data_IF_876811038445
#
_entry.id   IF_876811038445
#
_cell.length_a   1.000
_cell.length_b   1.000
_cell.length_c   1.000
_cell.angle_alpha   90.00
_cell.angle_beta   90.00
_cell.angle_gamma   90.00
#
_symmetry.space_group_name_H-M   'P 1'
#
loop_
_entity.id
_entity.type
_entity.pdbx_description
1 polymer ?
#
# COMPACT_ATOMS: atom_id res chain seq x y z
N UNK A 1 14.86 8.30 6.55
CA UNK A 1 15.71 7.15 5.50
C UNK A 1 15.07 7.07 4.02
N UNK A 2 14.13 6.99 4.04
CA UNK A 2 12.96 7.11 3.00
C UNK A 2 13.87 8.17 1.93
N UNK A 3 14.18 9.34 2.78
CA UNK A 3 14.45 10.45 1.82
C UNK A 3 15.85 10.36 1.04
N UNK A 4 16.73 9.17 1.79
CA UNK A 4 18.16 9.29 1.65
C UNK A 4 18.25 7.96 0.62
N UNK A 5 16.95 6.93 0.75
CA UNK A 5 16.93 5.84 -0.28
C UNK A 5 16.63 6.30 -1.63
N UNK A 6 15.25 7.30 -1.62
CA UNK A 6 15.13 7.65 -3.04
C UNK A 6 15.75 8.90 -3.19
N UNK A 7 16.37 9.14 -2.79
CA UNK A 7 17.85 10.14 -3.81
C UNK A 7 18.95 9.20 -3.93
N UNK A 8 18.91 7.99 -3.21
CA UNK A 8 20.25 7.08 -3.63
C UNK A 8 19.65 6.38 -4.98
N UNK A 9 17.86 5.88 -5.03
CA UNK A 9 17.93 5.08 -6.44
C UNK A 9 17.77 6.33 -7.23
N UNK A 10 17.65 7.37 -7.34
CA UNK A 10 17.66 8.67 -8.80
C UNK A 10 18.70 8.73 -8.49
N UNK A 11 19.93 8.82 -7.75
CA UNK A 11 21.63 8.79 -8.61
C UNK A 11 21.45 7.35 -9.04
N UNK A 12 21.45 5.83 -8.46
CA UNK A 12 21.93 5.22 -9.35
C UNK A 12 20.92 4.72 -10.46
N UNK A 13 19.32 5.43 -10.73
CA UNK A 13 18.76 5.31 -11.72
C UNK A 13 19.79 6.58 -12.82
N UNK A 14 20.08 7.45 -12.47
CA UNK A 14 20.84 8.45 -13.31
C UNK A 14 21.96 8.06 -13.32
N UNK A 15 22.71 7.54 -13.03
CA UNK A 15 24.01 6.76 -13.02
C UNK A 15 23.79 5.39 -14.06
N UNK A 16 23.01 4.60 -13.99
CA UNK A 16 22.26 3.59 -15.11
C UNK A 16 21.78 4.56 -16.42
N UNK A 17 21.40 5.72 -16.25
CA UNK A 17 20.76 6.61 -17.72
C UNK A 17 22.77 7.41 -18.33
N UNK A 18 23.11 7.90 -17.59
CA UNK A 18 23.84 8.53 -17.71
C UNK A 18 25.23 7.50 -18.53
N UNK A 19 25.37 6.87 -18.11
CA UNK A 19 26.46 5.28 -18.84
C UNK A 19 25.88 5.23 -20.28
N UNK A 20 23.91 5.00 -20.30
CA UNK A 20 23.57 4.65 -21.48
C UNK A 20 23.65 5.85 -22.47
N UNK A 21 23.66 7.52 -21.86
CA UNK A 21 23.82 8.35 -22.97
C UNK A 21 25.07 8.47 -23.21
N UNK A 22 26.50 8.25 -23.01
CA UNK A 22 27.89 8.34 -22.70
C UNK A 22 27.97 7.24 -24.40
N UNK A 23 27.39 6.07 -24.55
CA UNK A 23 27.36 5.72 -26.03
C UNK A 23 26.36 6.38 -27.30
N UNK A 24 25.78 7.31 -26.62
CA UNK A 24 25.39 7.58 -28.33
C UNK A 24 26.52 9.19 -28.60
N UNK A 25 27.48 9.14 -27.70
CA UNK A 25 28.46 10.44 -28.27
C UNK A 25 29.71 10.81 -27.98
N UNK A 26 30.58 11.25 -28.06
CA UNK A 26 32.06 11.65 -27.36
C UNK A 26 32.21 12.60 -26.73
N UNK A 27 31.00 13.57 -26.17
CA UNK A 27 31.07 14.71 -25.52
C UNK A 27 29.55 15.29 -25.27
N UNK A 28 29.02 13.47 -24.69
CA UNK A 28 27.55 14.17 -24.27
C UNK A 28 27.51 14.02 -22.57
N UNK A 29 28.62 13.62 -21.73
CA UNK A 29 28.44 14.16 -20.11
C UNK A 29 30.03 13.68 -19.77
N UNK A 30 31.12 14.56 -19.54
CA UNK A 30 32.32 13.62 -18.87
C UNK A 30 32.23 13.54 -17.91
N UNK A 31 31.48 13.46 -17.11
CA UNK A 31 31.04 12.97 -15.68
C UNK A 31 30.75 11.62 -14.90
N UNK A 32 31.73 11.28 -14.51
CA UNK A 32 31.74 10.25 -12.94
C UNK A 32 31.49 8.87 -13.01
N UNK A 33 31.42 8.24 -14.08
CA UNK A 33 31.33 6.95 -13.74
C UNK A 33 31.68 5.76 -13.96
N UNK A 34 32.24 4.92 -13.06
CA UNK A 34 32.96 3.75 -12.68
C UNK A 34 33.03 2.59 -13.48
N UNK A 35 31.63 2.17 -13.69
CA UNK A 35 31.47 0.63 -14.69
C UNK A 35 31.86 0.89 -15.89
N UNK A 36 31.80 1.91 -16.98
CA UNK A 36 32.83 1.81 -18.30
C UNK A 36 34.58 1.70 -18.22
N UNK A 37 34.76 2.02 -16.82
CA UNK A 37 36.33 1.70 -16.40
C UNK A 37 36.90 0.38 -15.80
N UNK A 38 35.77 -0.78 -15.87
CA UNK A 38 35.71 -1.73 -15.27
C UNK A 38 36.38 -2.95 -16.16
N UNK A 39 37.12 -3.21 -16.60
CA UNK A 39 38.18 -4.41 -17.90
C UNK A 39 37.45 -5.52 -17.92
N UNK A 40 36.72 -5.97 -16.54
CA UNK A 40 35.82 -6.96 -16.72
C UNK A 40 34.46 -7.00 -17.09
N UNK A 41 34.30 -5.23 -17.52
CA UNK A 41 32.50 -5.16 -18.03
C UNK A 41 32.80 -4.54 -19.47
N UNK A 42 33.64 -4.61 -20.14
CA UNK A 42 34.81 -4.18 -21.52
C UNK A 42 33.83 -5.01 -22.66
N UNK A 43 32.40 -4.27 -23.04
CA UNK A 43 32.10 -4.57 -24.07
C UNK A 43 30.52 -5.06 -23.67
N UNK A 44 30.35 -5.06 -22.53
CA UNK A 44 28.96 -5.06 -21.44
C UNK A 44 28.30 -3.80 -20.64
N UNK A 45 28.97 -2.66 -20.79
CA UNK A 45 28.78 -1.25 -20.21
C UNK A 45 27.58 -0.84 -20.25
N UNK A 46 26.62 -0.78 -21.40
CA UNK A 46 25.99 -0.52 -21.71
C UNK A 46 24.35 -1.62 -21.06
N UNK A 47 24.78 -3.01 -20.73
CA UNK A 47 24.13 -3.69 -20.03
C UNK A 47 24.13 -3.24 -18.66
N UNK A 48 25.61 -3.10 -18.28
CA UNK A 48 25.29 -2.56 -16.44
C UNK A 48 24.68 -1.67 -16.25
N UNK A 49 24.96 -0.43 -17.32
CA UNK A 49 24.60 0.82 -16.72
C UNK A 49 22.94 1.05 -17.02
N UNK A 50 22.16 -0.07 -18.05
CA UNK A 50 20.72 -0.25 -18.16
C UNK A 50 20.49 -0.99 -16.53
N UNK A 51 20.82 -2.06 -16.57
CA UNK A 51 20.41 -2.63 -15.38
C UNK A 51 20.67 -1.97 -13.86
N UNK A 52 21.66 -1.37 -14.03
CA UNK A 52 21.67 -0.56 -12.62
C UNK A 52 20.81 0.96 -13.04
N UNK A 53 19.92 1.09 -14.04
CA UNK A 53 19.15 2.16 -14.04
C UNK A 53 17.82 1.84 -13.53
N UNK A 54 17.46 0.09 -14.42
CA UNK A 54 16.32 -0.05 -14.11
C UNK A 54 16.22 -0.76 -12.40
N UNK A 55 17.44 -1.16 -11.78
CA UNK A 55 17.19 -0.74 -10.55
C UNK A 55 17.19 0.37 -9.77
N UNK A 56 17.82 1.43 -9.80
CA UNK A 56 17.75 2.19 -9.56
C UNK A 56 16.15 3.08 -9.19
N UNK A 57 15.55 3.04 -10.63
CA UNK A 57 13.94 2.76 -10.93
C UNK A 57 12.89 2.33 -10.22
N UNK A 58 13.40 1.13 -10.06
CA UNK A 58 12.61 0.05 -9.08
C UNK A 58 13.10 0.45 -7.55
N UNK A 59 14.15 1.20 -7.38
CA UNK A 59 14.06 1.56 -6.17
C UNK A 59 13.59 3.14 -5.52
N UNK A 60 13.61 3.62 -6.52
CA UNK A 60 12.45 5.10 -6.38
C UNK A 60 11.10 4.88 -6.31
N UNK A 61 10.38 3.88 -7.24
CA UNK A 61 8.82 3.66 -7.01
C UNK A 61 8.64 2.83 -5.87
N UNK A 62 9.42 1.54 -5.10
CA UNK A 62 9.30 1.39 -4.12
C UNK A 62 9.22 1.88 -2.44
N UNK A 63 10.51 3.46 -3.01
CA UNK A 63 10.73 3.94 -1.62
C UNK A 63 9.37 5.15 -1.62
N UNK A 64 9.28 5.70 -3.04
CA UNK A 64 7.83 6.06 -3.29
C UNK A 64 6.87 6.07 -2.50
N UNK A 65 6.38 4.69 -2.81
CA UNK A 65 4.84 3.74 -1.88
C UNK A 65 5.31 4.42 -0.60
N UNK A 66 6.51 3.68 0.07
CA UNK A 66 6.64 3.53 1.64
C UNK A 66 6.39 4.91 2.00
N UNK A 67 6.54 6.17 1.40
CA UNK A 67 6.97 7.19 1.64
C UNK A 67 5.22 7.92 1.41
N UNK A 68 4.24 7.43 0.64
CA UNK A 68 2.80 7.78 1.10
C UNK A 68 2.46 6.96 1.86
N UNK A 69 2.44 5.75 2.31
CA UNK A 69 2.11 5.12 3.70
C UNK A 69 3.02 5.94 4.95
N UNK A 70 3.88 6.19 5.14
CA UNK A 70 4.11 6.95 6.21
C UNK A 70 3.66 7.91 6.23
N UNK A 71 3.17 9.11 5.01
CA UNK A 71 3.03 10.20 5.44
C UNK A 71 1.45 10.55 5.39
N UNK A 72 1.11 9.19 5.32
CA UNK A 72 -0.41 8.99 5.69
C UNK A 72 -0.64 8.42 6.81
N UNK A 73 0.45 8.13 7.78
CA UNK A 73 0.41 7.81 9.28
C UNK A 73 0.60 8.70 10.01
N UNK A 74 1.22 9.70 9.69
CA UNK A 74 2.08 11.04 10.70
C UNK A 74 0.51 12.14 10.07
N UNK A 75 -0.01 11.85 9.02
CA UNK A 75 -1.32 12.69 8.88
C UNK A 75 -2.82 12.66 9.47
N UNK A 76 -2.50 10.74 9.92
CA UNK A 76 -3.76 11.03 10.39
C UNK A 76 -3.72 10.94 12.12
N UNK A 77 -2.27 11.07 12.49
CA UNK A 77 -1.74 11.60 13.80
C UNK A 77 -2.07 13.41 14.20
N UNK A 78 -1.71 14.44 13.45
CA UNK A 78 -1.50 15.68 13.32
C UNK A 78 -3.22 15.95 13.57
N UNK A 79 -4.25 15.13 12.53
CA UNK A 79 -5.80 15.26 12.67
C UNK A 79 -6.47 15.51 13.67
N UNK A 80 -5.84 14.91 14.72
CA UNK A 80 -6.59 14.95 16.39
C UNK A 80 -6.56 16.42 16.76
N UNK A 81 -7.90 17.11 16.39
CA UNK A 81 -7.58 18.49 17.14
C UNK A 81 -7.86 18.10 18.62
N UNK A 82 -7.13 19.09 19.38
CA UNK A 82 -6.97 19.39 20.50
C UNK A 82 -7.84 20.13 20.68
N UNK A 83 -8.87 19.60 21.67
CA UNK A 83 -10.25 20.57 22.43
C UNK A 83 -10.68 21.67 22.81
N UNK A 84 -10.67 22.45 22.05
CA UNK A 84 -11.20 23.71 22.57
C UNK A 84 -11.95 23.59 23.65
N UNK A 85 -11.52 23.93 24.34
CA UNK A 85 -12.56 24.31 26.26
C UNK A 85 -12.56 25.91 25.77
N UNK A 86 -13.67 26.13 25.41
CA UNK A 86 -14.74 27.35 25.71
C UNK A 86 -15.41 27.57 26.92
N UNK A 87 -14.88 28.63 28.19
CA UNK A 87 -15.82 28.32 29.25
C UNK A 87 -15.45 29.89 29.46
N UNK A 88 -16.71 31.15 28.95
CA UNK A 88 -16.55 32.25 30.06
C UNK A 88 -16.74 32.73 31.28
N UNK A 89 -16.11 33.80 31.73
CA UNK A 89 -16.77 34.43 33.28
C UNK A 89 -16.16 34.93 34.12
N UNK A 90 -15.89 36.40 34.12
CA UNK A 90 -15.88 37.17 35.44
C UNK A 90 -14.16 37.13 36.39
N UNK A 91 -14.08 38.86 36.37
CA UNK A 91 -13.48 39.59 37.42
C UNK A 91 -12.68 39.09 38.43
N UNK A 92 -12.14 39.55 39.02
CA UNK A 92 -11.44 39.25 40.16
C UNK A 92 -9.66 39.73 40.49
N UNK A 93 -9.90 41.10 41.26
CA UNK A 93 -8.89 41.58 41.70
C UNK A 93 -7.78 40.91 42.48
N UNK A 94 -6.34 41.07 42.55
CA UNK A 94 -5.44 41.40 43.70
C UNK A 94 -4.29 40.83 43.73
N UNK A 95 -3.13 41.28 44.08
CA UNK A 95 -1.52 41.36 44.21
C UNK A 95 -1.34 40.20 45.30
N UNK A 96 0.39 40.07 44.94
CA UNK A 96 0.93 39.73 46.18
C UNK A 96 1.65 38.21 46.29
N UNK A 97 3.19 38.19 46.09
CA UNK A 97 4.10 37.69 46.55
C UNK A 97 4.05 36.12 47.59
N UNK A 98 4.72 34.98 46.83
CA UNK A 98 5.36 33.84 47.66
C UNK A 98 5.86 32.79 46.82
N UNK A 99 7.35 33.17 47.05
CA UNK A 99 8.22 32.23 46.62
C UNK A 99 8.57 31.15 47.62
N UNK A 100 8.55 29.76 47.33
CA UNK A 100 9.47 28.59 47.53
C UNK A 100 8.62 27.30 47.09
N UNK A 101 9.60 26.18 46.29
CA UNK A 101 9.51 25.30 46.16
C UNK A 101 9.97 24.32 44.80
N UNK A 102 10.75 24.94 44.58
CA UNK A 102 12.16 24.27 44.04
C UNK A 102 12.43 22.61 44.46
N UNK A 103 11.67 21.89 44.32
CA UNK A 103 11.84 20.42 44.97
C UNK A 103 10.48 19.40 44.57
N UNK A 104 9.57 19.67 43.99
CA UNK A 104 8.54 18.71 43.83
C UNK A 104 8.39 17.96 42.44
N UNK A 105 9.22 19.35 41.13
CA UNK A 105 9.16 18.73 39.94
C UNK A 105 9.89 17.93 39.01
N UNK A 106 11.09 17.63 40.03
CA UNK A 106 11.91 16.29 39.35
C UNK A 106 11.38 15.03 39.81
N UNK A 107 10.21 14.73 40.90
CA UNK A 107 9.61 13.65 41.03
C UNK A 107 8.15 13.36 40.10
N UNK A 108 7.48 14.10 39.81
CA UNK A 108 6.51 14.17 38.52
C UNK A 108 6.89 13.85 37.09
N UNK A 109 7.85 14.20 37.00
CA UNK A 109 9.01 13.81 35.81
C UNK A 109 9.12 12.50 35.61
N UNK A 110 9.63 12.01 36.54
CA UNK A 110 10.45 10.96 36.14
C UNK A 110 8.86 9.74 36.44
N UNK A 111 7.98 9.75 36.91
CA UNK A 111 6.81 8.90 36.80
C UNK A 111 5.94 8.89 35.00
N UNK A 112 6.06 9.94 34.89
CA UNK A 112 5.75 10.04 33.33
C UNK A 112 6.49 9.46 32.45
N UNK A 113 8.04 9.02 32.50
CA UNK A 113 8.95 8.43 31.12
C UNK A 113 8.79 7.15 31.84
N UNK A 114 8.55 6.41 32.99
CA UNK A 114 8.29 5.33 33.13
C UNK A 114 6.62 4.92 32.47
N UNK A 115 5.57 5.40 32.57
CA UNK A 115 4.42 5.29 32.12
C UNK A 115 4.35 5.05 30.62
N UNK A 116 4.86 6.14 29.96
CA UNK A 116 4.81 6.18 28.37
C UNK A 116 6.18 5.08 27.66
N UNK A 117 6.72 4.48 27.87
CA UNK A 117 7.48 3.24 27.60
C UNK A 117 6.58 1.73 27.00
N UNK A 118 6.17 1.93 27.47
CA UNK A 118 4.95 0.97 27.06
C UNK A 118 3.58 1.11 26.27
N UNK A 119 4.07 1.50 25.13
CA UNK A 119 2.80 1.78 24.21
C UNK A 119 3.84 1.65 22.79
N UNK A 120 4.43 0.56 22.64
CA UNK A 120 4.99 0.50 20.78
C UNK A 120 4.00 -1.31 20.93
N UNK A 121 2.73 -1.02 20.04
CA UNK A 121 2.57 -1.89 19.50
C UNK A 121 3.26 -2.64 18.44
N UNK A 122 4.31 -3.37 19.02
CA UNK A 122 5.03 -4.63 18.20
C UNK A 122 3.80 -5.26 18.15
N UNK A 123 3.78 -5.60 17.12
CA UNK A 123 2.62 -6.42 16.65
C UNK A 123 3.03 -8.42 17.20
N UNK A 124 2.89 -8.09 18.37
CA UNK A 124 3.16 -9.38 19.40
C UNK A 124 2.14 -9.89 19.56
N UNK A 125 2.19 -11.24 18.71
CA UNK A 125 0.80 -12.00 18.61
C UNK A 125 0.73 -12.23 20.06
N UNK A 126 -0.52 -11.88 20.95
CA UNK A 126 -1.11 -11.96 22.17
C UNK A 126 -1.50 -13.87 21.95
N UNK A 127 -0.93 -14.71 23.05
CA UNK A 127 -1.37 -15.79 23.16
C UNK A 127 -2.49 -16.51 23.19
N UNK A 128 -2.85 -17.04 21.89
CA UNK A 128 -4.42 -17.78 21.64
C UNK A 128 -4.65 -16.70 19.90
N UNK A 129 -3.41 -16.15 19.80
CA UNK A 129 -4.57 -15.21 18.33
C UNK A 129 -4.08 -16.52 17.47
N UNK A 130 -5.24 -16.56 16.35
CA UNK A 130 -4.99 -17.03 14.65
C UNK A 130 -5.07 -16.28 13.71
N UNK A 131 -3.48 -16.62 13.37
CA UNK A 131 -3.44 -15.77 12.36
C UNK A 131 -3.29 -16.48 11.04
N UNK A 132 -4.69 -16.06 9.85
CA UNK A 132 -4.66 -16.60 8.54
C UNK A 132 -3.72 -15.35 7.74
N UNK A 133 -2.57 -15.87 6.97
CA UNK A 133 -1.82 -15.19 6.28
C UNK A 133 -1.79 -16.13 4.82
N UNK A 134 -1.10 -15.52 3.87
CA UNK A 134 -1.07 -16.45 2.61
C UNK A 134 -0.33 -18.03 3.17
N UNK A 135 -0.49 -18.79 1.97
CA UNK A 135 -0.15 -20.17 2.71
C UNK A 135 1.33 -20.04 2.52
N UNK A 136 2.70 -20.50 3.06
CA UNK A 136 4.00 -20.76 2.64
C UNK A 136 4.02 -21.63 0.99
N UNK A 137 3.35 -21.90 0.50
CA UNK A 137 3.62 -22.35 -0.91
C UNK A 137 2.70 -21.50 -2.12
N UNK A 138 2.18 -20.73 -1.50
CA UNK A 138 1.53 -19.35 -2.29
C UNK A 138 2.69 -18.42 -2.46
N UNK A 139 3.26 -17.99 -1.21
CA UNK A 139 5.00 -17.56 -1.49
C UNK A 139 5.80 -17.82 -1.83
N UNK A 140 6.18 -19.50 -1.57
CA UNK A 140 7.60 -19.71 -2.67
C UNK A 140 7.01 -20.38 -4.08
N UNK A 141 5.79 -20.00 -4.51
CA UNK A 141 5.16 -20.20 -6.08
C UNK A 141 5.36 -18.62 -6.66
N UNK A 142 5.02 -17.55 -5.74
CA UNK A 142 5.03 -16.23 -6.17
C UNK A 142 6.57 -15.55 -5.92
N UNK A 143 7.62 -16.24 -5.13
CA UNK A 143 9.09 -15.74 -5.14
C UNK A 143 10.00 -16.59 -6.42
N UNK A 144 9.58 -18.15 -6.55
CA UNK A 144 9.77 -19.04 -7.52
C UNK A 144 9.35 -18.72 -8.76
N UNK A 145 7.95 -18.08 -9.23
CA UNK A 145 7.06 -18.36 -10.17
C UNK A 145 7.81 -17.44 -11.04
N UNK A 146 7.47 -16.30 -10.24
CA UNK A 146 7.50 -14.58 -11.34
C UNK A 146 8.88 -14.25 -11.67
N UNK A 147 10.27 -14.42 -10.83
CA UNK A 147 11.87 -14.26 -11.40
C UNK A 147 11.71 -15.56 -12.07
N UNK A 148 11.61 -16.55 -12.38
CA UNK A 148 11.56 -17.93 -13.40
C UNK A 148 10.87 -17.28 -14.66
N UNK A 149 9.29 -16.69 -14.55
CA UNK A 149 9.29 -16.32 -15.55
C UNK A 149 9.55 -14.99 -16.38
N UNK A 150 10.05 -13.97 -15.34
CA UNK A 150 10.26 -13.05 -15.32
C UNK A 150 12.41 -13.47 -16.84
N UNK A 151 12.57 -13.81 -16.07
CA UNK A 151 14.23 -14.48 -16.62
C UNK A 151 13.81 -15.41 -17.98
N UNK A 152 12.73 -16.32 -18.39
CA UNK A 152 12.31 -16.43 -19.30
C UNK A 152 11.59 -15.22 -20.22
N UNK A 153 10.65 -14.59 -19.60
CA UNK A 153 10.69 -13.55 -20.90
C UNK A 153 11.79 -12.59 -21.11
N UNK A 154 12.92 -12.16 -20.26
CA UNK A 154 13.91 -11.54 -20.63
C UNK A 154 14.79 -12.26 -21.20
N UNK A 155 14.72 -13.56 -21.63
CA UNK A 155 15.80 -14.33 -22.63
C UNK A 155 15.27 -14.19 -23.98
N UNK A 156 13.93 -14.34 -23.84
CA UNK A 156 13.32 -13.87 -25.06
C UNK A 156 13.29 -12.54 -25.51
N UNK A 157 13.52 -11.77 -24.93
CA UNK A 157 12.99 -10.30 -25.85
C UNK A 157 14.15 -9.65 -27.17
N UNK A 158 14.67 -10.71 -27.66
CA UNK A 158 15.32 -10.71 -28.21
C UNK A 158 14.42 -11.29 -29.53
N UNK A 159 14.50 -12.46 -29.44
CA UNK A 159 13.23 -13.69 -30.94
C UNK A 159 12.49 -12.67 -30.77
N UNK A 160 11.90 -12.43 -29.48
CA UNK A 160 10.07 -11.32 -29.49
C UNK A 160 10.86 -9.77 -30.26
N UNK A 161 11.32 -9.56 -30.17
CA UNK A 161 11.96 -8.38 -31.30
C UNK A 161 12.30 -8.65 -32.74
N UNK A 162 12.87 -9.63 -32.95
CA UNK A 162 12.98 -10.07 -34.36
C UNK A 162 11.95 -10.21 -35.03
N UNK A 163 10.92 -11.17 -34.40
CA UNK A 163 9.63 -11.50 -35.15
C UNK A 163 8.29 -10.05 -34.91
N UNK A 164 8.33 -9.38 -33.89
CA UNK A 164 8.17 -7.60 -33.79
C UNK A 164 8.21 -7.17 -35.24
N UNK A 165 9.72 -7.04 -35.44
CA UNK A 165 9.95 -6.00 -36.88
C UNK A 165 9.80 -6.96 -38.33
N UNK A 166 9.76 -8.38 -38.46
CA UNK A 166 8.87 -9.12 -39.29
C UNK A 166 7.66 -8.27 -39.92
N UNK A 167 7.02 -7.49 -38.94
CA UNK A 167 5.74 -7.35 -38.99
C UNK A 167 5.64 -6.11 -39.69
N UNK A 168 5.19 -6.50 -41.19
CA UNK A 168 4.93 -5.19 -42.03
C UNK A 168 4.29 -3.36 -41.89
N UNK A 169 3.71 -3.40 -40.33
CA UNK A 169 3.02 -2.27 -39.67
C UNK A 169 3.56 -1.80 -38.32
N UNK A 170 4.58 -2.53 -37.82
CA UNK A 170 5.45 -2.21 -36.99
C UNK A 170 5.60 -0.44 -36.66
N UNK A 171 5.08 0.39 -35.92
CA UNK A 171 5.96 1.43 -35.73
C UNK A 171 6.89 2.21 -34.96
N UNK A 172 7.63 1.18 -34.31
CA UNK A 172 8.59 1.39 -33.34
C UNK A 172 10.37 0.80 -33.98
N UNK A 173 10.41 0.92 -35.10
CA UNK A 173 11.80 0.10 -35.91
C UNK A 173 13.20 0.69 -35.03
N UNK A 174 13.17 2.22 -34.55
CA UNK A 174 14.15 2.73 -34.36
C UNK A 174 15.01 1.66 -32.81
N UNK A 175 13.77 2.33 -31.91
CA UNK A 175 14.07 1.44 -30.64
C UNK A 175 14.54 -0.25 -30.65
N UNK A 176 13.95 -0.60 -31.48
CA UNK A 176 13.96 -2.25 -31.50
C UNK A 176 15.15 -3.01 -32.21
N UNK A 177 15.65 -1.73 -32.96
CA UNK A 177 17.26 -2.10 -33.59
C UNK A 177 18.16 -2.01 -32.62
N UNK A 178 17.90 -0.89 -31.84
CA UNK A 178 19.00 -1.43 -30.30
C UNK A 178 18.96 -2.58 -29.88
N UNK A 179 18.03 -2.84 -29.53
CA UNK A 179 18.02 -4.23 -28.69
C UNK A 179 18.69 -5.73 -29.75
N UNK A 180 18.17 -5.45 -30.79
CA UNK A 180 18.87 -6.19 -32.24
C UNK A 180 20.05 -6.41 -32.53
N UNK A 181 20.52 -4.97 -32.26
CA UNK A 181 22.08 -4.57 -32.70
C UNK A 181 23.27 -5.73 -31.80
N UNK A 182 22.86 -5.87 -30.49
CA UNK A 182 23.02 -6.75 -29.75
C UNK A 182 23.67 -8.32 -29.87
N UNK A 183 24.76 -8.98 -29.80
CA UNK A 183 25.02 -9.95 -29.85
C UNK A 183 23.97 -11.25 -29.24
N UNK A 184 23.92 -12.04 -29.62
CA UNK A 184 22.99 -12.83 -29.17
C UNK A 184 23.13 -13.33 -27.64
N UNK A 185 24.42 -13.80 -27.13
CA UNK A 185 24.94 -14.45 -26.14
C UNK A 185 24.23 -13.27 -24.84
N UNK A 186 25.31 -12.21 -24.95
CA UNK A 186 24.71 -10.75 -24.05
C UNK A 186 23.26 -10.57 -24.26
N UNK A 187 23.16 -10.55 -24.82
CA UNK A 187 20.96 -10.31 -24.70
C UNK A 187 20.80 -10.94 -24.18
N UNK A 188 20.83 -12.40 -24.38
CA UNK A 188 20.00 -13.07 -23.92
C UNK A 188 20.49 -13.28 -21.80
N UNK A 189 21.93 -13.40 -21.78
CA UNK A 189 22.14 -12.93 -20.68
C UNK A 189 21.51 -12.07 -19.79
N UNK A 190 21.77 -10.49 -20.44
CA UNK A 190 21.46 -9.21 -19.68
C UNK A 190 19.98 -9.07 -19.52
N UNK A 191 18.90 -9.45 -20.50
CA UNK A 191 17.89 -9.78 -20.57
C UNK A 191 17.14 -11.24 -19.43
N UNK A 192 17.47 -12.07 -19.41
CA UNK A 192 17.37 -12.97 -18.04
C UNK A 192 17.66 -12.63 -17.09
N UNK A 193 18.70 -11.85 -16.57
CA UNK A 193 18.80 -11.22 -15.24
C UNK A 193 18.23 -9.65 -15.09
N UNK A 194 17.90 -9.34 -15.84
CA UNK A 194 16.70 -7.73 -15.58
C UNK A 194 15.43 -8.63 -15.71
N UNK A 195 15.20 -9.52 -16.22
CA UNK A 195 13.83 -10.39 -15.85
C UNK A 195 13.58 -10.55 -14.89
N UNK A 196 14.57 -11.49 -14.31
CA UNK A 196 14.61 -12.32 -12.76
C UNK A 196 14.66 -11.20 -11.54
N UNK A 197 15.23 -9.96 -12.08
CA UNK A 197 15.29 -8.87 -10.89
C UNK A 197 14.07 -8.29 -10.99
N UNK A 198 13.13 -8.04 -12.24
CA UNK A 198 11.92 -7.09 -12.16
C UNK A 198 11.06 -8.61 -12.11
N UNK A 199 10.92 -10.02 -12.02
CA UNK A 199 10.27 -10.61 -11.25
C UNK A 199 10.49 -10.77 -9.67
N UNK A 200 11.63 -10.64 -9.23
CA UNK A 200 11.91 -10.36 -7.49
C UNK A 200 11.14 -9.03 -7.06
N UNK A 201 10.92 -7.90 -8.21
CA UNK A 201 10.67 -6.70 -7.36
C UNK A 201 8.86 -6.68 -7.22
N UNK A 202 9.06 -7.62 -8.22
CA UNK A 202 6.72 -8.03 -8.41
C UNK A 202 6.71 -9.35 -7.29
N UNK A 203 7.60 -9.78 -6.90
CA UNK A 203 7.07 -10.91 -5.65
C UNK A 203 7.25 -9.97 -4.74
N UNK A 204 7.69 -9.05 -4.42
CA UNK A 204 8.47 -8.04 -2.99
C UNK A 204 6.97 -6.91 -2.69
N UNK A 205 6.44 -6.21 -3.89
CA UNK A 205 5.31 -6.03 -4.27
C UNK A 205 4.27 -6.73 -3.67
N UNK A 206 4.01 -7.54 -3.91
CA UNK A 206 3.53 -8.82 -4.01
C UNK A 206 3.11 -9.05 -2.39
N UNK A 207 4.03 -8.85 -2.19
CA UNK A 207 4.26 -9.41 -0.36
C UNK A 207 3.75 -8.52 0.68
N UNK A 208 4.80 -7.35 0.19
CA UNK A 208 3.83 -5.96 1.12
C UNK A 208 2.53 -5.92 0.78
N UNK A 209 1.92 -5.78 -0.31
CA UNK A 209 0.48 -5.93 -0.15
C UNK A 209 -0.36 -7.43 0.17
N UNK A 210 0.52 -8.63 0.39
CA UNK A 210 -0.60 -9.05 1.31
C UNK A 210 -1.28 -9.20 1.94
N UNK A 211 -1.78 -9.26 2.15
CA UNK A 211 -3.53 -9.55 3.31
C UNK A 211 -3.42 -10.50 4.71
N UNK A 212 -3.05 -10.21 5.87
CA UNK A 212 -2.96 -10.82 7.01
C UNK A 212 -4.23 -10.68 7.80
N UNK A 213 -4.74 -11.48 8.17
CA UNK A 213 -5.89 -11.41 9.16
C UNK A 213 -5.57 -11.97 10.43
N UNK A 214 -5.16 -11.40 11.99
CA UNK A 214 -5.18 -11.96 13.22
C UNK A 214 -6.48 -12.21 13.95
N UNK A 215 -7.01 -13.21 14.57
CA UNK A 215 -8.16 -13.08 15.42
C UNK A 215 -7.90 -13.42 16.47
N UNK A 216 -8.50 -12.78 17.79
CA UNK A 216 -8.12 -12.94 18.85
C UNK A 216 -10.15 -13.05 19.42
N UNK A 217 -10.02 -13.80 20.94
CA UNK A 217 -11.27 -13.63 21.45
C UNK A 217 -11.69 -12.05 21.57
N UNK A 218 -11.06 -11.23 21.86
CA UNK A 218 -11.62 -9.73 22.83
C UNK A 218 -10.99 -9.30 21.09
N UNK A 219 -10.46 -8.75 19.62
CA UNK A 219 -10.39 -8.43 18.74
C UNK A 219 -9.92 -8.75 17.58
N UNK A 220 -10.34 -8.69 16.21
CA UNK A 220 -9.75 -8.77 15.05
C UNK A 220 -8.81 -7.58 14.61
N UNK A 221 -7.17 -8.17 14.04
CA UNK A 221 -6.44 -6.99 13.42
C UNK A 221 -6.79 -7.63 11.73
N UNK A 222 -7.00 -6.38 10.77
CA UNK A 222 -6.94 -6.87 9.63
C UNK A 222 -6.00 -5.73 9.34
N UNK A 223 -4.99 -6.47 8.26
CA UNK A 223 -3.43 -5.95 7.78
C UNK A 223 -3.98 -5.82 6.31
N UNK A 224 -3.62 -4.81 5.53
CA UNK A 224 -4.06 -5.05 3.90
C UNK A 224 -3.51 -3.74 3.40
N UNK A 225 -2.51 -4.28 2.04
CA UNK A 225 -1.96 -3.11 1.78
C UNK A 225 -1.02 -2.18 2.46
N UNK A 226 -0.33 -2.51 3.85
CA UNK A 226 0.44 -2.02 4.83
C UNK A 226 -0.44 -1.30 5.79
N UNK A 227 -1.78 -1.22 5.56
CA UNK A 227 -2.18 -0.73 6.54
C UNK A 227 -3.25 -1.58 7.64
N UNK A 228 -2.91 -1.24 9.18
CA UNK A 228 -3.73 -1.76 9.86
C UNK A 228 -4.72 -1.56 10.23
N UNK A 229 -5.78 -2.17 10.51
CA UNK A 229 -7.21 -2.01 11.07
C UNK A 229 -7.60 -2.98 12.22
N UNK A 230 -7.85 -2.51 13.46
CA UNK A 230 -8.40 -3.33 14.52
C UNK A 230 -9.95 -2.80 14.81
N UNK A 231 -10.63 -4.19 15.19
CA UNK A 231 -12.00 -4.15 15.66
C UNK A 231 -12.04 -4.61 16.43
N UNK A 232 -12.92 -4.60 17.94
CA UNK A 232 -13.08 -5.22 19.08
C UNK A 232 -13.88 -5.88 19.06
N UNK A 233 -13.86 -7.55 19.28
CA UNK A 233 -14.82 -8.26 19.10
C UNK A 233 -16.56 -7.92 19.04
N UNK A 234 -16.73 -7.21 20.49
CA UNK A 234 -18.24 -6.73 21.31
C UNK A 234 -19.03 -5.84 19.85
N UNK A 235 -17.66 -4.79 19.35
CA UNK A 235 -18.70 -4.20 18.19
C UNK A 235 -18.97 -5.01 16.62
N UNK A 236 -18.44 -6.06 16.46
CA UNK A 236 -18.65 -7.43 15.05
C UNK A 236 -19.65 -7.80 15.40
N UNK A 237 -20.57 -7.42 14.55
CA UNK A 237 -22.13 -7.97 14.52
C UNK A 237 -22.23 -8.97 13.52
N UNK A 238 -21.19 -8.59 12.03
CA UNK A 238 -20.96 -9.90 10.83
C UNK A 238 -19.36 -9.82 10.16
N UNK A 239 -19.39 -10.46 9.95
CA UNK A 239 -18.10 -10.66 9.17
C UNK A 239 -18.10 -11.57 8.12
N UNK A 240 -17.72 -11.19 6.66
CA UNK A 240 -17.75 -11.58 5.77
C UNK A 240 -17.06 -11.54 4.59
N UNK A 241 -16.60 -12.63 3.38
CA UNK A 241 -16.03 -12.09 2.43
C UNK A 241 -16.25 -11.68 1.15
N UNK A 242 -16.55 -10.41 0.00
CA UNK A 242 -16.91 -10.19 -0.63
C UNK A 242 -16.16 -10.30 -1.87
N UNK A 243 -15.74 -11.12 -2.46
CA UNK A 243 -14.94 -11.23 -3.19
C UNK A 243 -13.41 -11.53 -3.07
N UNK A 244 -12.37 -10.51 -2.85
CA UNK A 244 -11.14 -10.64 -2.51
C UNK A 244 -10.98 -9.80 -0.95
N UNK A 245 -12.19 -8.86 -0.77
CA UNK A 245 -12.29 -8.12 0.61
C UNK A 245 -12.92 -9.29 1.52
N UNK A 246 -12.14 -8.77 2.94
CA UNK A 246 -12.71 -9.30 4.57
C UNK A 246 -13.56 -7.75 4.80
N UNK A 247 -14.64 -8.27 4.86
CA UNK A 247 -15.74 -7.22 5.53
C UNK A 247 -16.05 -6.98 6.88
N UNK A 248 -15.84 -6.31 8.24
CA UNK A 248 -16.43 -6.74 9.65
C UNK A 248 -17.43 -5.20 9.70
N UNK A 249 -18.92 -5.57 9.97
CA UNK A 249 -19.64 -5.12 10.27
C UNK A 249 -19.97 -4.70 11.35
N UNK A 250 -20.30 -3.18 12.06
CA UNK A 250 -20.93 -2.91 13.19
C UNK A 250 -22.41 -3.85 13.54
N UNK A 251 -23.10 -3.36 14.72
CA UNK A 251 -24.68 -3.99 14.98
C UNK A 251 -25.39 -2.92 14.34
N UNK A 252 -24.83 -1.94 13.48
CA UNK A 252 -26.35 -0.96 12.80
C UNK A 252 -25.97 -1.32 11.02
N UNK A 253 -24.90 -2.30 10.90
CA UNK A 253 -24.41 -2.06 9.47
C UNK A 253 -22.99 -1.08 8.94
N UNK A 254 -22.92 -0.39 9.87
CA UNK A 254 -21.38 0.38 9.13
C UNK A 254 -20.07 -0.78 9.17
N UNK A 255 -19.05 -0.48 8.30
CA UNK A 255 -17.74 -0.76 8.03
C UNK A 255 -17.16 -0.66 9.25
N UNK A 256 -16.54 -1.74 10.19
CA UNK A 256 -15.85 -0.80 11.15
C UNK A 256 -14.03 -1.56 10.78
N UNK A 257 -14.22 -2.10 9.80
CA UNK A 257 -12.85 -2.82 9.29
C UNK A 257 -13.12 -3.67 8.02
N UNK A 258 -12.10 -3.12 6.85
CA UNK A 258 -12.39 -4.08 5.51
C UNK A 258 -11.19 -3.64 5.22
N UNK A 259 -10.56 -4.99 4.56
CA UNK A 259 -9.39 -4.73 3.57
C UNK A 259 -9.09 -6.13 2.53
N UNK A 260 -8.89 -5.59 1.42
CA UNK A 260 -8.35 -6.67 0.52
C UNK A 260 -7.66 -7.59 1.13
N UNK A 261 -8.26 -9.00 1.40
CA UNK A 261 -6.99 -9.82 1.70
C UNK A 261 -7.62 -11.44 0.80
N UNK A 262 -6.47 -11.54 -0.11
CA UNK A 262 -6.03 -12.65 -0.50
C UNK A 262 -6.19 -14.25 -0.16
N UNK A 263 -6.98 -14.70 0.56
CA UNK A 263 -7.01 -15.37 1.86
C UNK A 263 -8.05 -16.48 1.54
N UNK A 264 -7.71 -17.71 1.51
CA UNK A 264 -8.97 -19.02 1.75
C UNK A 264 -9.84 -18.42 2.57
N UNK A 265 -11.38 -18.87 1.72
CA UNK A 265 -12.60 -18.29 3.03
C UNK A 265 -12.88 -19.69 3.85
N UNK A 266 -12.67 -20.49 3.36
CA UNK A 266 -12.47 -21.60 5.12
C UNK A 266 -11.58 -20.98 5.94
N UNK A 267 -10.60 -20.75 5.90
CA UNK A 267 -9.20 -20.70 6.54
C UNK A 267 -9.89 -19.59 7.54
N UNK A 268 -10.49 -18.59 6.90
CA UNK A 268 -11.16 -17.01 7.69
C UNK A 268 -12.66 -17.59 7.87
N UNK A 269 -13.28 -18.44 8.05
CA UNK A 269 -14.00 -18.93 8.32
C UNK A 269 -14.12 -19.73 9.80
N UNK A 270 -12.96 -20.34 9.33
CA UNK A 270 -12.84 -21.33 10.93
C UNK A 270 -11.79 -20.53 11.57
N UNK A 271 -10.77 -20.00 11.44
CA UNK A 271 -10.33 -19.18 12.21
C UNK A 271 -11.41 -18.17 13.10
N UNK A 272 -12.51 -17.32 12.28
CA UNK A 272 -13.61 -16.28 13.17
C UNK A 272 -14.76 -17.35 13.71
N UNK A 273 -15.05 -18.63 13.61
CA UNK A 273 -15.62 -19.52 14.00
C UNK A 273 -15.14 -20.02 15.63
N UNK A 274 -13.68 -20.05 15.33
CA UNK A 274 -12.98 -20.71 16.54
C UNK A 274 -13.32 -19.25 17.85
N UNK A 275 -12.87 -18.17 17.34
CA UNK A 275 -13.09 -17.04 18.72
C UNK A 275 -14.71 -16.98 18.50
N UNK A 276 -15.32 -17.22 18.04
CA UNK A 276 -16.95 -17.16 18.32
C UNK A 276 -17.32 -15.42 17.48
N UNK A 277 -16.73 -15.51 16.54
CA UNK A 277 -17.22 -14.34 16.07
C UNK A 277 -18.30 -15.04 14.51
N UNK A 278 -19.45 -14.20 14.18
CA UNK A 278 -19.95 -13.83 13.34
C UNK A 278 -20.00 -14.07 12.07
N UNK A 279 -19.42 -15.05 11.47
CA UNK A 279 -18.94 -15.38 10.06
C UNK A 279 -20.21 -15.99 9.68
N UNK A 280 -20.34 -15.00 8.43
CA UNK A 280 -21.89 -15.07 7.64
C UNK A 280 -21.13 -15.58 5.84
N UNK A 281 -21.29 -17.02 5.51
CA UNK A 281 -20.80 -17.71 4.34
C UNK A 281 -21.56 -17.05 3.08
N UNK A 282 -22.98 -16.28 3.45
CA UNK A 282 -23.65 -16.10 2.62
C UNK A 282 -23.48 -14.43 1.95
N UNK A 283 -22.34 -13.99 2.49
CA UNK A 283 -21.99 -12.79 1.94
C UNK A 283 -22.51 -11.72 3.02
N UNK A 284 -22.74 -10.19 2.35
CA UNK A 284 -23.48 -9.22 2.83
C UNK A 284 -24.57 -9.39 3.05
N UNK A 285 -24.87 -9.09 4.34
CA UNK A 285 -26.47 -9.57 5.38
C UNK A 285 -27.45 -8.09 4.36
N UNK A 286 -26.55 -7.34 4.39
CA UNK A 286 -27.38 -5.84 3.22
C UNK A 286 -27.07 -5.77 2.02
N UNK A 287 -26.93 -6.64 1.51
CA UNK A 287 -26.37 -6.95 -0.12
C UNK A 287 -27.81 -6.43 -0.98
N UNK A 288 -29.25 -6.55 -0.79
CA UNK A 288 -30.39 -6.32 -0.71
C UNK A 288 -30.24 -4.15 -1.05
N UNK A 289 -30.15 -3.99 -0.17
CA UNK A 289 -30.18 -2.07 0.19
C UNK A 289 -28.94 -1.77 -0.47
N UNK A 290 -28.11 -2.16 -1.34
CA UNK A 290 -26.70 -1.34 -2.34
C UNK A 290 -28.02 -0.67 -3.48
N UNK A 291 -27.89 0.70 -3.85
CA UNK A 291 -27.82 1.33 -5.20
C UNK A 291 -26.99 1.79 -5.93
N UNK A 292 -26.94 1.48 -6.76
CA UNK A 292 -26.04 2.58 -7.98
C UNK A 292 -25.67 3.62 -7.83
N UNK A 293 -24.18 4.21 -7.53
CA UNK A 293 -24.38 5.78 -7.44
C UNK A 293 -24.69 6.44 -8.72
N UNK A 294 -25.31 7.93 -8.85
CA UNK A 294 -25.03 8.52 -10.34
C UNK A 294 -24.70 9.93 -9.40
N UNK A 295 -24.00 10.10 -10.06
CA UNK A 295 -23.72 11.85 -9.90
C UNK A 295 -25.20 12.56 -9.86
N UNK A 296 -25.66 13.98 -8.78
CA UNK A 296 -26.53 13.91 -8.29
C UNK A 296 -27.25 14.05 -7.69
N UNK A 297 -27.52 12.33 -7.28
CA UNK A 297 -28.60 11.62 -6.57
C UNK A 297 -29.18 13.17 -5.15
N UNK A 298 -30.47 13.31 -5.04
CA UNK A 298 -30.23 14.01 -3.64
C UNK A 298 -30.11 13.26 -2.19
N UNK A 299 -30.05 12.02 -2.23
CA UNK A 299 -30.14 11.39 -1.19
C UNK A 299 -28.95 11.06 -0.39
N UNK A 300 -27.86 11.82 -0.74
CA UNK A 300 -27.04 11.67 0.40
C UNK A 300 -26.59 13.14 0.50
N UNK A 301 -25.81 13.47 1.60
CA UNK A 301 -25.28 14.69 2.30
C UNK A 301 -24.35 15.26 0.85
N UNK A 302 -24.31 16.35 0.88
CA UNK A 302 -23.37 17.27 -0.21
C UNK A 302 -21.91 16.53 0.09
N UNK A 303 -21.07 16.25 1.00
CA UNK A 303 -19.97 16.23 1.52
C UNK A 303 -20.08 14.45 0.87
N UNK A 304 -20.76 13.60 1.01
CA UNK A 304 -20.79 12.27 0.67
C UNK A 304 -20.48 12.34 -1.15
N UNK A 305 -21.60 13.27 -1.69
CA UNK A 305 -21.18 13.47 -2.74
C UNK A 305 -20.18 13.51 -3.70
N UNK A 306 -19.27 14.35 -3.00
CA UNK A 306 -18.02 14.77 -3.36
C UNK A 306 -17.17 13.80 -3.27
N UNK A 307 -17.21 13.01 -2.27
CA UNK A 307 -16.27 12.02 -1.71
C UNK A 307 -16.89 10.64 -2.59
N UNK A 308 -17.41 10.45 -3.13
CA UNK A 308 -18.27 9.25 -4.44
C UNK A 308 -17.45 10.19 -5.71
N UNK A 309 -17.46 11.05 -5.93
CA UNK A 309 -17.20 11.65 -7.09
C UNK A 309 -15.69 11.71 -7.11
N UNK A 310 -14.66 11.70 -6.30
CA UNK A 310 -13.34 11.66 -5.81
C UNK A 310 -12.99 10.49 -6.31
N UNK A 311 -13.87 9.17 -5.44
CA UNK A 311 -13.38 8.29 -5.37
C UNK A 311 -13.81 7.43 -6.90
N UNK A 312 -14.89 7.33 -7.32
CA UNK A 312 -14.67 7.06 -8.67
C UNK A 312 -13.86 7.48 -10.01
N UNK A 313 -13.15 9.07 -9.66
CA UNK A 313 -11.96 9.27 -10.58
C UNK A 313 -10.82 8.80 -10.31
N UNK A 314 -10.76 8.47 -8.75
CA UNK A 314 -9.31 7.22 -8.25
C UNK A 314 -9.40 6.43 -8.68
N UNK A 315 -10.63 5.27 -8.93
CA UNK A 315 -10.92 4.09 -9.44
C UNK A 315 -10.36 4.06 -10.79
N UNK A 316 -10.57 5.13 -11.65
CA UNK A 316 -10.64 4.93 -13.27
C UNK A 316 -9.01 5.27 -13.38
N UNK A 317 -8.63 5.87 -12.20
CA UNK A 317 -7.18 6.14 -12.15
C UNK A 317 -5.81 5.43 -11.73
N UNK A 318 -6.81 4.17 -11.76
CA UNK A 318 -5.89 2.56 -10.54
C UNK A 318 -5.12 3.18 -9.26
N UNK A 319 -6.14 4.64 -8.77
CA UNK A 319 -5.11 5.13 -7.74
C UNK A 319 -6.01 4.10 -6.76
N UNK A 320 -5.96 3.31 -5.96
CA UNK A 320 -6.14 2.16 -5.09
C UNK A 320 -6.24 2.73 -3.67
N UNK A 321 -5.16 3.22 -3.39
CA UNK A 321 -4.77 4.09 -2.04
C UNK A 321 -5.89 4.96 -1.76
N UNK A 322 -5.87 5.89 -2.52
CA UNK A 322 -6.88 7.05 -2.68
C UNK A 322 -8.12 6.94 -2.57
N UNK A 323 -8.83 5.74 -3.21
CA UNK A 323 -10.35 5.30 -3.22
C UNK A 323 -10.44 4.32 -2.02
N UNK A 324 -9.53 4.14 -1.31
CA UNK A 324 -9.77 3.39 -0.09
C UNK A 324 -9.86 4.38 1.24
N UNK A 325 -8.67 5.38 1.42
CA UNK A 325 -9.21 6.63 1.77
C UNK A 325 -10.33 7.17 2.03
N UNK A 326 -10.83 7.44 0.76
CA UNK A 326 -12.21 7.95 0.94
C UNK A 326 -13.51 6.86 1.09
N UNK A 327 -13.06 5.74 1.01
CA UNK A 327 -14.14 4.42 1.32
C UNK A 327 -14.08 4.80 3.02
N UNK A 328 -12.81 5.24 3.68
CA UNK A 328 -12.98 4.98 5.13
C UNK A 328 -14.12 6.70 5.62
N UNK A 329 -13.40 7.74 4.97
CA UNK A 329 -14.30 8.72 4.92
C UNK A 329 -15.61 8.46 4.67
N UNK A 330 -16.30 8.18 3.74
CA UNK A 330 -17.55 7.43 3.72
C UNK A 330 -18.18 6.93 4.69
N UNK A 331 -17.72 5.97 5.15
CA UNK A 331 -17.98 5.28 6.22
C UNK A 331 -18.34 6.43 7.71
N UNK A 332 -17.11 7.08 7.72
CA UNK A 332 -17.44 8.04 8.70
C UNK A 332 -18.78 9.02 9.01
N UNK A 333 -19.30 8.97 7.22
CA UNK A 333 -20.41 9.81 6.92
C UNK A 333 -21.96 8.90 6.80
N UNK A 334 -21.67 7.67 7.85
CA UNK A 334 -22.79 6.51 7.36
C UNK A 334 -23.11 5.92 5.81
N UNK A 335 -21.77 6.01 5.15
CA UNK A 335 -22.19 5.98 3.58
C UNK A 335 -21.95 4.17 3.31
N UNK A 336 -21.66 3.47 3.26
CA UNK A 336 -20.99 2.46 2.95
C UNK A 336 -20.95 2.09 1.00
N UNK A 337 -19.90 1.32 0.71
CA UNK A 337 -20.03 1.28 -0.58
C UNK A 337 -19.03 -0.31 -1.08
N UNK A 338 -19.89 -0.28 -1.81
CA UNK A 338 -19.59 -1.77 -2.43
C UNK A 338 -19.38 -1.29 -4.54
N UNK A 339 -17.88 -1.76 -4.69
CA UNK A 339 -17.49 -1.70 -6.19
C UNK A 339 -17.99 -3.19 -6.93
N UNK A 340 -18.55 -3.19 -7.96
CA UNK A 340 -18.97 -4.09 -8.73
C UNK A 340 -18.37 -3.84 -10.56
N UNK A 341 -17.33 -4.40 -10.55
CA UNK A 341 -16.60 -4.01 -12.06
C UNK A 341 -15.90 -2.52 -11.94
N UNK A 342 -16.85 -1.33 -13.27
CA UNK A 342 -17.00 -0.31 -13.04
C UNK A 342 -17.64 0.36 -12.51
N UNK A 343 -18.19 -0.12 -12.02
CA UNK A 343 -19.86 0.55 -10.90
C UNK A 343 -19.72 0.77 -9.47
N UNK A 344 -19.81 1.96 -9.15
CA UNK A 344 -19.92 2.21 -7.29
C UNK A 344 -21.64 1.95 -7.20
N UNK A 345 -21.53 1.07 -6.32
CA UNK A 345 -22.58 1.12 -5.18
C UNK A 345 -22.86 1.82 -3.98
N UNK A 346 -24.05 2.33 -3.30
CA UNK A 346 -23.86 2.65 -1.59
C UNK A 346 -25.07 1.93 -1.24
N UNK A 347 -24.94 1.77 0.51
CA UNK A 347 -25.94 1.99 0.85
C UNK A 347 -25.98 2.91 1.93
N UNK A 348 -26.83 3.49 2.81
CA UNK A 348 -26.49 4.41 4.12
C UNK A 348 -27.16 3.40 5.52
N UNK A 349 -26.06 3.71 6.28
CA UNK A 349 -26.41 3.11 7.65
C UNK A 349 -26.95 4.13 8.41
N UNK A 350 -28.10 3.74 8.98
CA UNK A 350 -29.27 4.86 9.80
C UNK A 350 -28.61 5.39 11.07
N UNK A 351 -28.12 6.87 11.11
CA UNK A 351 -27.92 7.41 11.57
C UNK A 351 -28.10 7.37 13.62
N UNK A 352 -27.19 7.35 15.05
CA UNK A 352 -27.90 7.45 15.77
C UNK A 352 -28.99 8.24 16.50
N UNK A 353 -28.64 9.35 15.46
CA UNK A 353 -30.17 9.97 16.09
C UNK A 353 -31.46 10.28 15.61
N UNK A 354 -31.86 8.96 14.98
CA UNK A 354 -33.19 8.61 14.71
C UNK A 354 -33.80 7.71 15.30
N UNK A 355 -33.39 7.00 16.77
CA UNK A 355 -34.44 6.26 17.44
C UNK A 355 -34.33 6.64 18.88
#
# INVERSE_FOLDING_TARGET
>A
MARVVQVLGLAVCLVGVGGLVDHLGPRAWEGVLLLNRVPLLAGYEVFANASVAIVGAAVVVAAGRLRAAAREAEAGHAARPGGTDGGAGAEGVVDSSGTAGAAGARSAVRRTEEGVREMSPRASSAPGATVVSPSVGDRLLMWGLLPVVGGALGALLKPLSDWALSLPWFPFEGPMRLVTSIPDTPATIGGTVVGVIAGLVLAMIGEHEAGTVAVTDEEVTVTANGRTRTAPRERVSAVFKDGKRLVLLDPRGGELASGVVDLKPHRLAQAFRAHGYPWRGDGDPHAGDFRRWVPGLPELPAGAHALLAARAKALEKDQSSDAEDLREELSTLGVVVRDDRNRQYFRRVPDASEE
#
